data_IF_638209805186
#
_entry.id   IF_638209805186
#
_cell.length_a   1.000
_cell.length_b   1.000
_cell.length_c   1.000
_cell.angle_alpha   90.00
_cell.angle_beta   90.00
_cell.angle_gamma   90.00
#
_symmetry.space_group_name_H-M   'P 1'
#
loop_
_entity.id
_entity.type
_entity.pdbx_description
1 polymer ?
#
# COMPACT_ATOMS: atom_id res chain seq x y z
N UNK A 1 11.19 -1.13 14.68
CA UNK A 1 10.35 -3.07 14.70
C UNK A 1 11.85 -3.78 13.87
N UNK A 2 12.30 -3.29 12.93
CA UNK A 2 12.87 -4.43 12.19
C UNK A 2 14.10 -5.02 12.42
N UNK A 3 15.05 -3.66 13.59
CA UNK A 3 16.09 -3.75 14.53
C UNK A 3 16.37 -4.81 15.76
N UNK A 4 14.93 -4.42 16.10
CA UNK A 4 14.36 -5.07 17.30
C UNK A 4 14.08 -7.01 16.76
N UNK A 5 13.57 -6.76 15.76
CA UNK A 5 13.20 -8.37 15.31
C UNK A 5 14.60 -9.15 14.62
N UNK A 6 15.65 -8.43 13.98
CA UNK A 6 16.89 -9.26 13.28
C UNK A 6 17.78 -9.05 14.57
N UNK A 7 17.71 -8.13 15.72
CA UNK A 7 18.53 -8.61 16.85
C UNK A 7 17.73 -9.57 17.98
N UNK A 8 16.38 -9.84 18.20
CA UNK A 8 16.10 -11.39 18.79
C UNK A 8 16.42 -12.56 17.30
N UNK A 9 16.05 -12.49 15.90
CA UNK A 9 16.72 -13.18 14.66
C UNK A 9 18.35 -13.76 15.60
N UNK A 10 19.26 -12.67 15.77
CA UNK A 10 20.67 -13.24 15.81
C UNK A 10 20.70 -13.82 17.28
N UNK A 11 20.44 -12.95 18.32
CA UNK A 11 20.23 -13.76 19.47
C UNK A 11 19.84 -15.50 19.26
N UNK A 12 18.70 -15.88 18.67
CA UNK A 12 18.05 -16.96 18.32
C UNK A 12 18.76 -18.32 17.68
N UNK A 13 20.01 -17.27 17.10
CA UNK A 13 21.24 -18.20 16.02
C UNK A 13 20.36 -18.90 14.70
N UNK A 14 19.34 -18.01 14.82
CA UNK A 14 18.16 -17.78 12.86
C UNK A 14 19.23 -16.77 12.52
N UNK A 15 20.28 -17.70 11.75
CA UNK A 15 21.57 -16.91 10.53
C UNK A 15 20.23 -16.85 9.38
N UNK A 16 20.30 -15.23 9.18
CA UNK A 16 19.58 -14.72 7.60
C UNK A 16 20.27 -15.19 6.75
N UNK A 17 19.77 -16.02 5.82
CA UNK A 17 20.28 -16.47 4.86
C UNK A 17 20.70 -15.53 4.00
N UNK A 18 21.67 -15.69 3.51
CA UNK A 18 22.21 -14.41 2.38
C UNK A 18 21.53 -14.77 1.48
N UNK A 19 20.91 -13.19 1.48
CA UNK A 19 20.37 -12.82 0.15
C UNK A 19 20.87 -13.64 -1.04
N UNK A 20 19.48 -14.18 -2.26
CA UNK A 20 19.47 -15.17 -2.88
C UNK A 20 20.05 -14.27 -3.88
N UNK A 21 20.91 -14.27 -4.99
CA UNK A 21 21.19 -13.29 -5.62
C UNK A 21 20.54 -13.37 -7.05
N UNK A 22 20.02 -11.68 -7.47
CA UNK A 22 18.78 -12.08 -8.84
C UNK A 22 19.75 -11.83 -9.65
N UNK A 23 18.72 -12.05 -10.73
CA UNK A 23 19.16 -11.99 -12.04
C UNK A 23 18.96 -11.12 -12.83
N UNK A 24 20.01 -10.67 -13.83
CA UNK A 24 19.20 -9.42 -14.35
C UNK A 24 18.66 -9.66 -15.48
N UNK A 25 18.53 -8.81 -16.94
CA UNK A 25 17.79 -9.31 -18.11
C UNK A 25 18.24 -10.10 -18.89
N UNK A 26 19.85 -10.53 -19.04
CA UNK A 26 20.17 -11.44 -19.54
C UNK A 26 20.30 -12.45 -18.72
N UNK A 27 19.36 -12.56 -18.12
CA UNK A 27 19.82 -14.13 -17.04
C UNK A 27 21.00 -14.05 -16.45
N UNK A 28 22.02 -12.61 -15.93
CA UNK A 28 22.95 -13.15 -15.46
C UNK A 28 23.01 -12.88 -13.69
N UNK A 29 23.65 -13.68 -13.09
CA UNK A 29 23.48 -13.50 -11.77
C UNK A 29 24.37 -12.25 -11.18
N UNK A 30 23.67 -10.74 -10.28
CA UNK A 30 23.79 -10.11 -9.35
C UNK A 30 23.82 -10.44 -8.20
N UNK A 31 25.29 -10.13 -7.95
CA UNK A 31 25.66 -10.66 -6.37
C UNK A 31 25.89 -9.27 -5.66
N UNK A 32 26.48 -8.07 -6.14
CA UNK A 32 26.02 -7.08 -5.42
C UNK A 32 24.88 -6.15 -5.04
N UNK A 33 24.70 -5.86 -3.45
CA UNK A 33 23.31 -5.48 -2.98
C UNK A 33 22.61 -4.25 -3.82
N UNK A 34 23.24 -3.29 -4.24
CA UNK A 34 22.95 -2.18 -4.49
C UNK A 34 22.46 -2.78 -6.04
N UNK A 35 23.02 -3.20 -6.73
CA UNK A 35 22.82 -3.20 -8.03
C UNK A 35 21.81 -4.51 -8.20
N UNK A 36 21.54 -5.24 -7.26
CA UNK A 36 19.89 -6.17 -6.87
C UNK A 36 19.52 -5.01 -6.33
N UNK A 37 18.94 -4.13 -5.35
CA UNK A 37 17.74 -3.21 -5.66
C UNK A 37 17.34 -2.42 -6.38
N UNK A 38 18.95 -1.93 -7.75
CA UNK A 38 18.21 -1.52 -8.58
C UNK A 38 17.92 -1.94 -9.48
N UNK A 39 18.19 -3.51 -9.63
CA UNK A 39 17.23 -4.37 -10.42
C UNK A 39 15.45 -4.12 -10.21
N UNK A 40 15.35 -4.35 -8.60
CA UNK A 40 13.99 -4.33 -7.95
C UNK A 40 13.59 -2.91 -8.65
N UNK A 41 14.56 -2.07 -8.59
CA UNK A 41 13.63 -0.91 -9.11
C UNK A 41 13.03 -0.89 -9.87
N UNK A 42 13.64 -1.18 -11.39
CA UNK A 42 13.77 -0.86 -12.84
C UNK A 42 12.25 -1.88 -12.83
N UNK A 43 12.25 -3.03 -12.18
CA UNK A 43 11.62 -4.32 -12.36
C UNK A 43 10.05 -3.71 -12.45
N UNK A 44 10.03 -3.07 -11.07
CA UNK A 44 8.65 -2.34 -10.63
C UNK A 44 8.34 -1.40 -11.10
N UNK A 45 9.36 -0.45 -11.75
CA UNK A 45 8.87 1.11 -12.24
C UNK A 45 8.35 0.45 -13.13
N UNK A 46 8.81 -0.77 -14.31
CA UNK A 46 8.16 -1.05 -15.31
C UNK A 46 6.93 -1.70 -15.47
N UNK A 47 6.63 -2.63 -14.19
CA UNK A 47 5.46 -3.10 -14.26
C UNK A 47 4.54 -2.42 -13.87
N UNK A 48 4.50 -1.37 -13.15
CA UNK A 48 3.28 -0.63 -12.27
C UNK A 48 3.33 0.54 -13.00
N UNK A 49 4.20 1.06 -13.80
CA UNK A 49 4.19 2.62 -14.86
C UNK A 49 3.93 2.25 -16.38
N UNK A 50 3.15 0.96 -16.93
CA UNK A 50 3.19 0.44 -18.07
C UNK A 50 2.16 1.88 -19.12
N UNK A 51 2.96 2.06 -20.25
CA UNK A 51 2.51 3.41 -21.27
C UNK A 51 0.72 2.84 -21.37
N UNK A 52 0.15 3.91 -21.71
CA UNK A 52 -1.36 3.78 -22.43
C UNK A 52 -1.20 3.29 -23.74
N UNK A 53 -2.36 2.42 -23.76
CA UNK A 53 -2.80 1.85 -25.10
C UNK A 53 -2.71 3.16 -25.75
N UNK A 54 -1.99 3.06 -27.24
CA UNK A 54 -2.30 3.92 -27.83
C UNK A 54 -3.94 3.71 -28.83
N UNK A 55 -4.47 2.32 -28.83
CA UNK A 55 -5.71 2.72 -28.77
C UNK A 55 -6.94 2.27 -27.62
N UNK A 56 -7.45 3.35 -27.05
CA UNK A 56 -8.25 3.09 -25.82
C UNK A 56 -9.49 2.21 -26.04
N UNK A 57 -9.93 1.04 -25.24
CA UNK A 57 -11.43 0.60 -25.68
C UNK A 57 -11.97 1.55 -26.10
N UNK A 58 -12.99 1.26 -26.57
CA UNK A 58 -14.17 1.70 -26.58
C UNK A 58 -15.43 1.14 -25.88
N UNK A 59 -15.11 2.49 -24.99
CA UNK A 59 -16.32 1.79 -23.68
C UNK A 59 -17.54 3.25 -23.51
N UNK A 60 -18.45 2.41 -24.45
CA UNK A 60 -20.07 3.04 -24.46
C UNK A 60 -20.09 3.80 -23.45
N UNK A 61 -20.88 4.36 -23.28
CA UNK A 61 -20.86 5.51 -22.15
C UNK A 61 -22.03 4.96 -21.06
N UNK A 62 -21.84 4.80 -19.65
CA UNK A 62 -23.42 4.14 -19.03
C UNK A 62 -24.50 5.09 -19.32
N UNK A 63 -25.72 4.26 -19.68
CA UNK A 63 -26.65 5.40 -19.72
C UNK A 63 -27.46 5.72 -18.86
N UNK A 64 -26.80 5.51 -17.50
CA UNK A 64 -27.48 5.97 -16.03
C UNK A 64 -26.06 6.31 -15.03
N UNK A 65 -26.25 7.45 -14.95
CA UNK A 65 -25.48 7.76 -13.49
C UNK A 65 -25.47 7.06 -12.58
N UNK A 66 -24.61 6.83 -11.96
CA UNK A 66 -24.71 5.78 -10.27
C UNK A 66 -24.90 7.19 -9.71
N UNK A 67 -26.11 6.28 -7.98
CA UNK A 67 -26.62 7.29 -7.45
C UNK A 67 -24.99 7.38 -6.47
N UNK A 68 -24.62 8.45 -6.51
CA UNK A 68 -22.94 8.68 -6.16
C UNK A 68 -23.10 9.46 -4.95
N UNK A 69 -22.78 9.59 -3.35
CA UNK A 69 -23.23 10.65 -2.40
C UNK A 69 -22.06 11.28 -2.31
N UNK A 70 -22.09 12.72 -2.89
CA UNK A 70 -21.19 13.89 -3.19
C UNK A 70 -21.27 14.76 -1.60
N UNK A 71 -21.79 14.47 -0.79
CA UNK A 71 -21.76 15.21 0.44
C UNK A 71 -20.79 14.84 1.07
N UNK A 72 -20.11 16.12 1.96
CA UNK A 72 -19.45 15.77 2.94
C UNK A 72 -19.23 14.53 3.94
N UNK A 73 -18.48 13.58 4.32
CA UNK A 73 -18.67 12.43 4.99
C UNK A 73 -18.85 12.64 6.13
N UNK A 74 -20.39 12.07 6.85
CA UNK A 74 -20.62 12.09 8.61
C UNK A 74 -19.13 11.61 9.30
N UNK A 75 -19.01 11.94 10.28
CA UNK A 75 -18.61 10.62 11.42
C UNK A 75 -19.06 9.60 11.88
N UNK A 76 -20.66 9.43 11.95
CA UNK A 76 -20.70 8.01 11.53
C UNK A 76 -20.68 6.98 10.46
N UNK A 77 -20.41 7.55 8.87
CA UNK A 77 -19.58 6.56 8.23
C UNK A 77 -18.60 6.60 8.15
N UNK A 78 -17.31 7.68 8.69
CA UNK A 78 -16.33 7.45 9.23
C UNK A 78 -15.95 6.04 10.39
N UNK A 79 -16.70 6.35 11.45
CA UNK A 79 -17.08 5.54 12.52
C UNK A 79 -17.07 4.12 11.84
N UNK A 80 -17.31 3.94 10.91
CA UNK A 80 -17.81 2.53 10.53
C UNK A 80 -17.07 2.13 9.57
N UNK A 81 -16.35 3.22 8.82
CA UNK A 81 -15.33 2.58 8.14
C UNK A 81 -14.02 2.20 9.00
N UNK A 82 -14.11 3.13 9.97
CA UNK A 82 -12.24 2.19 11.30
C UNK A 82 -12.89 1.43 11.51
N UNK A 83 -14.13 0.25 11.79
CA UNK A 83 -15.05 -0.53 12.28
C UNK A 83 -14.37 -1.69 11.14
N UNK A 84 -14.43 -1.49 9.95
CA UNK A 84 -14.32 -2.41 8.80
C UNK A 84 -13.08 -2.84 8.64
N UNK A 85 -12.32 -2.00 8.62
CA UNK A 85 -10.70 -2.29 8.58
C UNK A 85 -10.44 -3.43 9.63
N UNK A 86 -9.68 -4.30 9.01
CA UNK A 86 -9.06 -5.37 9.48
C UNK A 86 -7.34 -5.19 10.47
N UNK A 87 -7.70 -5.86 11.97
CA UNK A 87 -6.81 -5.76 12.65
C UNK A 87 -5.72 -6.63 12.39
N UNK A 88 -4.45 -6.39 12.98
CA UNK A 88 -3.34 -7.26 13.19
C UNK A 88 -2.60 -7.36 11.27
N UNK A 89 -3.05 -6.35 10.57
CA UNK A 89 -2.20 -5.70 9.67
C UNK A 89 -1.11 -5.15 9.71
N UNK A 90 0.17 -4.99 8.90
CA UNK A 90 1.55 -3.96 8.97
C UNK A 90 0.89 -2.68 8.78
N UNK A 91 1.47 -2.51 9.34
CA UNK A 91 1.43 -0.35 9.19
C UNK A 91 2.21 -0.03 7.62
N UNK A 92 1.64 0.76 7.31
CA UNK A 92 2.28 1.76 6.52
C UNK A 92 3.54 2.34 6.63
N UNK A 93 4.10 3.66 5.76
CA UNK A 93 4.89 4.35 6.31
C UNK A 93 5.00 5.35 7.48
N UNK A 94 4.02 5.71 8.07
CA UNK A 94 3.62 6.06 9.19
C UNK A 94 3.60 5.59 10.32
N UNK A 95 3.87 3.94 10.26
CA UNK A 95 3.93 3.27 10.78
C UNK A 95 2.90 3.29 11.97
N UNK A 96 1.78 3.75 11.85
CA UNK A 96 0.50 3.67 12.65
C UNK A 96 -0.63 2.22 11.98
N UNK A 97 -0.60 1.42 13.16
CA UNK A 97 -1.25 0.08 13.04
C UNK A 97 -2.59 0.97 13.33
N UNK A 98 -4.01 -0.29 12.49
CA UNK A 98 -4.86 -0.14 12.56
C UNK A 98 -5.59 -0.26 14.23
N UNK A 99 -4.73 -0.46 15.05
CA UNK A 99 -5.63 -1.03 16.57
C UNK A 99 -5.32 0.53 16.93
N UNK A 100 -4.61 1.43 16.58
CA UNK A 100 -4.16 2.58 17.33
C UNK A 100 -5.05 3.72 16.90
N UNK A 101 -6.21 3.32 15.79
CA UNK A 101 -7.13 3.89 15.13
C UNK A 101 -8.92 3.39 15.85
N UNK A 102 -8.46 2.22 16.48
CA UNK A 102 -9.58 1.50 17.31
C UNK A 102 -9.59 1.55 18.58
N UNK A 103 -8.50 1.88 19.14
CA UNK A 103 -7.93 1.87 20.54
C UNK A 103 -9.11 3.09 21.14
N UNK A 104 -9.33 4.45 20.90
CA UNK A 104 -10.52 5.48 20.58
C UNK A 104 -11.05 5.75 19.89
N UNK A 105 -12.02 5.14 19.01
CA UNK A 105 -12.82 4.93 17.92
C UNK A 105 -13.50 6.91 17.81
N UNK A 106 -14.20 7.26 18.98
CA UNK A 106 -14.62 9.01 18.91
C UNK A 106 -13.21 9.79 18.67
N UNK A 107 -12.63 9.61 19.54
CA UNK A 107 -11.35 10.36 19.14
C UNK A 107 -10.62 10.10 17.88
N UNK A 108 -10.60 9.42 17.32
CA UNK A 108 -9.95 8.92 16.18
C UNK A 108 -11.02 9.13 14.80
N UNK A 109 -12.17 9.60 15.15
CA UNK A 109 -12.95 9.26 14.43
C UNK A 109 -13.08 11.17 14.02
N UNK A 110 -13.37 11.61 14.71
CA UNK A 110 -13.41 13.00 15.23
C UNK A 110 -12.42 13.84 14.53
N UNK A 111 -10.58 13.49 14.98
CA UNK A 111 -9.50 13.95 14.23
C UNK A 111 -9.54 13.48 12.76
N UNK A 112 -9.75 11.88 12.13
CA UNK A 112 -9.92 11.69 10.79
C UNK A 112 -11.21 13.13 9.80
N UNK A 113 -12.48 13.02 10.63
CA UNK A 113 -13.26 14.04 10.02
C UNK A 113 -12.89 15.08 9.71
N UNK A 114 -12.11 15.92 10.56
CA UNK A 114 -11.43 17.34 10.35
C UNK A 114 -10.90 17.27 8.94
N UNK A 115 -10.06 16.43 8.82
CA UNK A 115 -8.98 15.65 7.82
C UNK A 115 -9.34 15.64 6.62
N UNK A 116 -10.77 14.58 6.62
CA UNK A 116 -11.25 14.63 5.18
C UNK A 116 -12.06 15.35 4.90
N UNK A 117 -12.84 16.37 5.73
CA UNK A 117 -13.40 17.52 5.24
C UNK A 117 -12.75 18.37 4.56
N UNK A 118 -11.14 18.75 5.31
CA UNK A 118 -10.32 19.60 4.46
C UNK A 118 -9.91 19.01 3.28
N UNK A 119 -9.93 17.85 2.94
CA UNK A 119 -9.31 16.99 1.55
C UNK A 119 -10.72 17.19 0.86
N UNK A 120 -11.54 17.15 1.18
CA UNK A 120 -13.08 17.33 0.76
C UNK A 120 -13.09 18.71 -0.03
N UNK A 121 -12.67 19.65 0.68
CA UNK A 121 -12.74 21.36 0.83
C UNK A 121 -11.86 21.29 -1.08
N UNK A 122 -10.37 21.31 0.07
CA UNK A 122 -9.19 21.64 -1.05
C UNK A 122 -9.00 20.56 -2.07
N UNK A 123 -9.64 19.49 -2.39
CA UNK A 123 -9.79 18.50 -3.51
C UNK A 123 -8.01 17.88 -3.21
N UNK A 124 -7.27 18.03 -2.42
CA UNK A 124 -5.95 17.37 -2.03
C UNK A 124 -5.33 16.42 -1.00
N UNK A 125 -5.12 15.78 -1.62
CA UNK A 125 -4.51 14.44 -0.10
C UNK A 125 -3.02 14.88 -0.14
N UNK A 126 -2.47 15.13 1.60
CA UNK A 126 -1.30 14.43 2.03
C UNK A 126 -0.50 13.83 1.24
N UNK A 127 0.99 14.58 0.42
CA UNK A 127 2.08 13.98 0.13
C UNK A 127 2.09 12.32 0.59
N UNK A 128 2.23 12.31 1.81
CA UNK A 128 2.28 10.87 2.76
C UNK A 128 1.56 9.96 2.70
N UNK A 129 0.00 10.01 1.80
CA UNK A 129 -0.38 9.34 1.62
C UNK A 129 -0.71 8.59 0.04
N UNK A 130 -0.05 9.27 -0.53
CA UNK A 130 0.54 9.08 -1.66
C UNK A 130 2.05 8.31 -2.48
N UNK A 131 2.47 8.06 -0.93
CA UNK A 131 3.95 7.00 -0.52
C UNK A 131 3.36 5.71 -0.08
N UNK A 132 4.24 4.57 -0.64
CA UNK A 132 3.67 3.11 0.27
C UNK A 132 5.04 2.66 0.37
N UNK A 133 5.16 1.71 1.36
CA UNK A 133 6.09 0.50 1.38
C UNK A 133 6.50 -0.51 0.34
N UNK A 134 6.67 -0.42 -0.66
CA UNK A 134 6.84 -1.78 -1.89
C UNK A 134 7.48 -3.09 -1.17
N UNK A 135 6.90 -4.29 -0.80
CA UNK A 135 7.24 -5.25 -0.37
C UNK A 135 6.83 -6.77 -1.35
N UNK A 136 8.15 -6.89 -1.73
CA UNK A 136 8.41 -7.96 -2.37
C UNK A 136 7.70 -9.81 -1.92
N UNK A 137 6.93 -10.14 -2.11
CA UNK A 137 6.60 -11.36 -1.52
C UNK A 137 7.09 -12.41 -2.99
N UNK A 138 7.48 -13.59 -2.55
CA UNK A 138 7.78 -14.79 -3.39
C UNK A 138 6.90 -15.82 -3.12
N UNK A 139 6.49 -15.38 -4.97
CA UNK A 139 5.78 -16.89 -5.70
C UNK A 139 6.55 -18.19 -5.61
N UNK A 140 5.81 -19.17 -6.90
CA UNK A 140 6.29 -20.31 -6.96
C UNK A 140 7.19 -20.23 -8.26
N UNK A 141 8.64 -20.84 -8.53
CA UNK A 141 9.46 -20.44 -9.38
C UNK A 141 11.06 -20.11 -9.15
N UNK A 142 11.64 -19.80 -10.06
CA UNK A 142 13.17 -19.80 -9.58
C UNK A 142 13.44 -18.44 -9.45
N UNK A 143 13.12 -18.73 -7.47
CA UNK A 143 13.91 -17.32 -6.88
C UNK A 143 14.49 -15.94 -7.06
N UNK A 144 15.39 -16.69 -8.29
CA UNK A 144 16.53 -15.37 -8.78
C UNK A 144 16.19 -14.57 -9.85
N UNK A 145 14.63 -14.73 -10.25
CA UNK A 145 13.53 -13.96 -11.30
C UNK A 145 12.95 -13.15 -10.73
N UNK A 146 12.83 -11.66 -10.50
CA UNK A 146 11.85 -10.75 -10.38
C UNK A 146 10.69 -10.72 -10.55
N UNK A 147 10.01 -11.60 -11.77
CA UNK A 147 8.67 -12.05 -11.92
C UNK A 147 8.14 -12.86 -11.43
N UNK A 148 9.24 -13.96 -10.32
CA UNK A 148 8.82 -14.85 -9.65
C UNK A 148 8.58 -14.50 -8.22
N UNK A 149 8.03 -12.53 -8.59
CA UNK A 149 7.81 -12.48 -6.77
C UNK A 149 6.38 -11.39 -7.49
N UNK A 150 5.39 -11.57 -6.00
CA UNK A 150 4.28 -10.46 -6.01
C UNK A 150 4.97 -8.99 -5.10
N UNK A 151 5.05 -7.81 -5.74
CA UNK A 151 4.79 -6.23 -5.39
C UNK A 151 3.50 -6.23 -4.46
N UNK A 152 3.38 -5.65 -3.13
CA UNK A 152 2.78 -5.47 -2.36
C UNK A 152 2.71 -3.98 -1.79
N UNK A 153 2.14 -2.83 -2.14
CA UNK A 153 2.27 -1.95 -1.24
C UNK A 153 1.36 -1.47 0.18
N UNK A 154 2.30 -1.42 0.69
CA UNK A 154 2.01 -1.09 2.67
C UNK A 154 1.40 0.77 2.39
N UNK A 155 0.30 0.69 2.61
CA UNK A 155 -0.29 2.06 2.44
C UNK A 155 -0.84 2.73 3.83
N UNK A 156 -0.54 3.91 4.34
CA UNK A 156 -1.58 4.39 5.57
C UNK A 156 -2.67 4.01 5.96
N UNK A 157 -2.50 3.38 7.24
CA UNK A 157 -3.93 3.39 7.26
C UNK A 157 -4.85 4.67 7.38
N UNK A 158 -4.45 5.29 8.07
CA UNK A 158 -5.66 6.90 7.08
C UNK A 158 -6.71 6.59 6.10
N UNK A 159 -5.41 6.80 5.16
CA UNK A 159 -5.78 6.32 3.63
C UNK A 159 -6.75 5.64 3.41
N UNK A 160 -6.47 3.99 4.17
CA UNK A 160 -7.61 3.29 3.76
C UNK A 160 -9.02 3.11 4.31
N UNK A 161 -9.02 3.61 5.37
CA UNK A 161 -10.27 4.40 6.39
C UNK A 161 -10.71 5.56 5.09
N UNK A 162 -10.20 6.14 4.29
CA UNK A 162 -10.75 7.12 3.75
C UNK A 162 -11.20 6.60 2.18
N UNK A 163 -10.34 5.73 1.81
CA UNK A 163 -10.93 5.14 0.61
C UNK A 163 -12.36 3.95 0.84
N UNK A 164 -12.04 3.71 2.32
CA UNK A 164 -13.46 3.09 2.59
C UNK A 164 -14.55 3.56 2.62
N UNK A 165 -14.43 5.28 3.59
CA UNK A 165 -15.65 6.11 2.92
C UNK A 165 -16.02 6.13 1.79
N UNK A 166 -14.89 6.48 0.81
CA UNK A 166 -15.37 6.48 -1.04
C UNK A 166 -16.28 5.37 -1.11
N UNK A 167 -15.48 4.17 -1.08
CA UNK A 167 -16.00 2.92 -1.68
C UNK A 167 -17.75 2.44 -0.74
N UNK A 168 -17.61 2.87 0.27
CA UNK A 168 -19.29 3.33 0.61
C UNK A 168 -20.05 4.39 0.29
N UNK A 169 -19.65 4.95 -0.54
CA UNK A 169 -20.71 5.75 -1.37
C UNK A 169 -21.24 5.40 -2.87
N UNK A 170 -20.45 4.48 -3.25
CA UNK A 170 -20.86 4.12 -4.74
C UNK A 170 -21.52 2.83 -4.27
#
# INVERSE_FOLDING_TARGET
>A
MKQLHDTTKKLAGKYSKPERPVKDNEDRPITEIRQQWNRWVEYFEELLNRPDQMNPPDIEAAHTDLPIDVNPSTTEKIRMAIRQIKSGKAAGPDNIPSEALKSDIEVTTHMLHVLFKKIWEEEQVSMDWKEGHLIKIPKKGDLSKCENYRGITLLSVQWKVFNRVLLNRM
#
